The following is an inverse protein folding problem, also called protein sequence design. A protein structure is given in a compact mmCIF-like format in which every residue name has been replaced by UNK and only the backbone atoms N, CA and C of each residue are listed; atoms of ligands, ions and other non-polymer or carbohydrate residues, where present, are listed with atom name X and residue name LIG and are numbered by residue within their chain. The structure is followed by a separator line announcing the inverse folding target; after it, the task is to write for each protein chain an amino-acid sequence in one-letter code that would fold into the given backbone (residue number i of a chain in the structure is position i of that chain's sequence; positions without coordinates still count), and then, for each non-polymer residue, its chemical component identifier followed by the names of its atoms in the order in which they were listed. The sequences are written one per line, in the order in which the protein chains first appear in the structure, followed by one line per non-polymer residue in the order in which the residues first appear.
data_IF_027552961147
#
_entry.id   IF_027552961147
#
_cell.length_a   1.000
_cell.length_b   1.000
_cell.length_c   1.000
_cell.angle_alpha   90.00
_cell.angle_beta   90.00
_cell.angle_gamma   90.00
#
_symmetry.space_group_name_H-M   'P 1'
#
loop_
_entity.id
_entity.type
_entity.pdbx_description
1 polymer ?
#
# COMPACT_ATOMS: atom_id res chain seq x y z
N UNK A 1 10.97 -14.32 12.14
CA UNK A 1 12.55 -13.46 12.07
C UNK A 1 13.06 -14.45 10.87
N UNK A 2 13.24 -13.84 9.85
CA UNK A 2 14.15 -14.61 8.42
C UNK A 2 15.46 -14.93 9.19
N UNK A 3 16.00 -16.14 9.27
CA UNK A 3 17.17 -16.47 9.27
C UNK A 3 18.09 -16.27 8.24
N UNK A 4 19.45 -15.88 9.02
CA UNK A 4 20.45 -15.92 8.06
C UNK A 4 20.85 -16.84 6.33
N UNK A 5 20.60 -18.30 7.28
CA UNK A 5 20.71 -19.12 5.65
C UNK A 5 19.61 -19.16 4.61
N UNK A 6 18.39 -18.67 5.09
CA UNK A 6 17.26 -18.64 4.04
C UNK A 6 17.05 -17.70 2.84
N UNK A 7 17.69 -16.25 3.92
CA UNK A 7 18.01 -15.35 2.89
C UNK A 7 19.04 -15.35 1.72
N UNK A 8 19.76 -16.07 2.33
CA UNK A 8 21.17 -16.28 0.84
C UNK A 8 20.70 -17.42 0.22
N UNK A 9 19.84 -18.39 0.86
CA UNK A 9 19.48 -19.25 -0.20
C UNK A 9 18.18 -19.14 -1.06
N UNK A 10 17.69 -18.10 -0.33
CA UNK A 10 16.08 -17.74 -1.66
C UNK A 10 16.99 -16.80 -2.88
N UNK A 11 18.24 -15.99 -2.15
CA UNK A 11 18.58 -15.13 -3.19
C UNK A 11 19.31 -16.16 -4.31
N UNK A 12 20.21 -17.53 -4.35
CA UNK A 12 21.03 -18.26 -4.86
C UNK A 12 19.54 -18.96 -5.52
N UNK A 13 18.44 -18.80 -5.14
CA UNK A 13 17.55 -19.76 -6.35
C UNK A 13 16.92 -19.06 -6.82
N UNK A 14 16.85 -17.54 -6.86
CA UNK A 14 16.70 -16.22 -8.14
C UNK A 14 17.85 -16.16 -9.08
N UNK A 15 19.06 -16.34 -8.66
CA UNK A 15 20.29 -16.52 -9.36
C UNK A 15 20.35 -17.35 -10.38
N UNK A 16 19.91 -18.44 -9.88
CA UNK A 16 20.29 -20.27 -10.71
C UNK A 16 19.01 -20.41 -11.15
N UNK A 17 18.30 -19.85 -11.02
CA UNK A 17 17.01 -20.05 -11.90
C UNK A 17 17.58 -19.21 -13.37
N UNK A 18 17.95 -18.15 -13.22
CA UNK A 18 18.41 -16.99 -14.03
C UNK A 18 20.16 -17.38 -15.10
N UNK A 19 20.41 -18.57 -14.73
CA UNK A 19 21.58 -19.31 -15.07
C UNK A 19 22.17 -18.54 -14.56
N UNK A 20 22.78 -17.44 -13.72
CA UNK A 20 24.11 -16.42 -13.42
C UNK A 20 24.55 -17.45 -12.66
N UNK A 21 26.25 -17.19 -13.15
CA UNK A 21 27.14 -17.37 -11.84
C UNK A 21 27.37 -16.15 -10.99
N UNK A 22 28.22 -16.60 -9.70
CA UNK A 22 28.43 -15.06 -8.54
C UNK A 22 29.30 -14.92 -9.16
N UNK A 23 30.32 -15.01 -10.03
CA UNK A 23 31.23 -14.00 -11.30
C UNK A 23 30.34 -12.76 -12.06
N UNK A 24 29.16 -13.37 -12.34
CA UNK A 24 28.36 -12.70 -13.17
C UNK A 24 27.16 -11.47 -12.73
N UNK A 25 27.43 -11.23 -11.51
CA UNK A 25 26.95 -10.60 -10.70
C UNK A 25 27.95 -9.98 -9.67
N UNK A 26 28.88 -10.03 -9.13
CA UNK A 26 30.00 -9.49 -9.17
C UNK A 26 30.45 -8.16 -9.47
N UNK A 27 30.19 -6.68 -8.91
CA UNK A 27 30.47 -5.49 -9.32
C UNK A 27 31.48 -4.43 -8.29
N UNK A 28 31.48 -3.83 -8.69
CA UNK A 28 31.96 -2.71 -7.76
C UNK A 28 31.15 -2.08 -6.73
N UNK A 29 32.00 -2.74 -5.44
CA UNK A 29 31.37 -2.78 -4.33
C UNK A 29 30.65 -4.29 -3.60
N UNK A 30 30.47 -5.34 -4.37
CA UNK A 30 30.19 -6.62 -4.55
C UNK A 30 31.22 -7.63 -4.98
N UNK A 31 31.87 -8.20 -4.10
CA UNK A 31 32.49 -9.38 -4.86
C UNK A 31 32.08 -10.99 -4.59
N UNK A 32 32.32 -12.01 -5.95
CA UNK A 32 31.63 -13.10 -6.08
C UNK A 32 31.99 -13.89 -4.37
N UNK A 33 33.24 -13.56 -3.74
CA UNK A 33 33.40 -14.40 -2.41
C UNK A 33 32.55 -13.54 -1.41
N UNK A 34 31.97 -12.59 -1.14
CA UNK A 34 31.26 -11.99 -0.84
C UNK A 34 29.74 -12.94 -0.73
N UNK A 35 29.46 -12.36 -2.44
CA UNK A 35 28.08 -13.65 -3.00
C UNK A 35 27.94 -14.92 -2.13
N UNK A 36 28.78 -15.72 -2.10
CA UNK A 36 29.46 -16.91 -1.63
C UNK A 36 28.87 -17.39 -0.58
N UNK A 37 29.78 -16.58 0.33
CA UNK A 37 29.07 -16.58 2.20
C UNK A 37 27.86 -16.55 2.41
N UNK A 38 27.39 -15.28 1.66
CA UNK A 38 26.17 -15.01 2.08
C UNK A 38 25.05 -15.83 1.45
N UNK A 39 25.19 -17.03 -0.08
CA UNK A 39 24.35 -17.69 -0.26
C UNK A 39 24.84 -19.13 0.83
N UNK A 40 25.68 -19.13 1.38
CA UNK A 40 25.79 -20.09 2.07
C UNK A 40 25.68 -20.03 3.96
N UNK A 41 24.66 -18.67 4.15
CA UNK A 41 24.70 -18.40 5.73
C UNK A 41 25.64 -17.92 6.17
N UNK A 42 26.67 -18.21 5.67
CA UNK A 42 28.05 -18.14 6.43
C UNK A 42 28.14 -16.40 6.82
N UNK A 43 27.69 -15.19 6.14
CA UNK A 43 27.43 -13.89 6.52
C UNK A 43 26.48 -13.58 5.56
N UNK A 44 25.71 -12.14 6.42
CA UNK A 44 25.13 -11.30 5.73
C UNK A 44 25.71 -10.31 5.15
N UNK A 45 24.76 -9.82 3.63
CA UNK A 45 25.78 -8.46 2.75
C UNK A 45 25.01 -7.39 3.54
N UNK A 46 25.99 -6.54 3.79
CA UNK A 46 25.16 -4.82 4.40
C UNK A 46 24.08 -4.37 3.20
N UNK A 47 22.86 -3.51 3.42
CA UNK A 47 21.69 -3.21 2.72
C UNK A 47 22.18 -2.54 1.13
N UNK A 48 23.45 -1.92 1.25
CA UNK A 48 23.92 -1.66 -0.17
C UNK A 48 24.63 -2.53 -1.06
N UNK A 49 25.03 -4.21 -0.47
CA UNK A 49 25.66 -4.96 -1.24
C UNK A 49 24.49 -6.05 -1.52
N UNK A 50 23.51 -5.70 -0.49
CA UNK A 50 21.95 -6.29 -1.12
C UNK A 50 21.06 -5.84 -2.21
N UNK A 51 21.11 -4.77 -2.26
CA UNK A 51 20.80 -3.49 -3.34
C UNK A 51 21.29 -4.36 -4.52
N UNK A 52 22.88 -3.93 -4.69
CA UNK A 52 23.30 -4.74 -5.94
C UNK A 52 23.28 -6.20 -5.83
N UNK A 53 23.18 -6.89 -5.24
CA UNK A 53 22.89 -8.64 -5.73
C UNK A 53 21.55 -8.19 -6.13
N UNK A 54 20.32 -7.85 -5.92
CA UNK A 54 19.10 -8.02 -6.53
C UNK A 54 19.10 -7.16 -7.40
N UNK A 55 19.61 -6.03 -7.81
CA UNK A 55 20.02 -5.82 -9.17
C UNK A 55 20.64 -6.76 -9.93
N UNK A 56 22.19 -6.97 -9.39
CA UNK A 56 22.58 -8.14 -10.79
C UNK A 56 22.01 -8.83 -10.72
N UNK A 57 21.08 -9.72 -10.76
CA UNK A 57 20.05 -10.77 -10.89
C UNK A 57 18.49 -10.19 -11.95
N UNK A 58 18.89 -8.85 -12.19
CA UNK A 58 17.67 -8.20 -12.88
C UNK A 58 16.32 -8.57 -11.76
N UNK A 59 15.90 -8.39 -10.73
CA UNK A 59 14.82 -8.65 -9.84
C UNK A 59 14.89 -7.32 -9.00
N UNK A 60 13.24 -7.38 -9.01
CA UNK A 60 12.73 -6.12 -8.12
C UNK A 60 12.73 -6.52 -7.43
N UNK A 61 12.71 -5.24 -5.94
CA UNK A 61 12.27 -5.66 -4.46
C UNK A 61 11.25 -5.74 -4.28
N UNK A 62 9.92 -5.86 -4.92
CA UNK A 62 8.84 -6.19 -5.19
C UNK A 62 8.80 -7.60 -4.98
N UNK A 63 9.34 -8.26 -5.79
CA UNK A 63 9.70 -9.58 -6.69
C UNK A 63 10.03 -10.57 -5.28
N UNK A 64 11.62 -9.92 -5.05
CA UNK A 64 12.88 -10.57 -3.72
C UNK A 64 11.62 -10.76 -2.37
N UNK A 65 10.99 -9.51 -2.60
CA UNK A 65 10.30 -9.50 -0.99
C UNK A 65 9.36 -10.26 -0.75
N UNK A 66 8.14 -10.59 -2.15
CA UNK A 66 7.60 -11.75 -2.31
C UNK A 66 7.55 -12.97 -1.72
N UNK A 67 8.61 -13.30 -2.84
CA UNK A 67 9.19 -14.38 -2.90
C UNK A 67 9.93 -14.54 -1.13
N UNK A 68 10.59 -13.71 -0.49
CA UNK A 68 10.94 -13.74 0.92
C UNK A 68 9.60 -13.87 1.53
N UNK A 69 8.29 -13.44 1.66
CA UNK A 69 7.19 -13.81 2.25
C UNK A 69 6.37 -15.26 1.61
N UNK A 70 7.38 -16.28 1.26
CA UNK A 70 6.95 -17.05 0.84
C UNK A 70 5.52 -17.01 -0.12
N UNK A 71 5.68 -15.86 -0.93
CA UNK A 71 4.87 -15.79 -1.87
C UNK A 71 3.19 -15.33 -1.89
N UNK A 72 3.29 -15.09 0.00
CA UNK A 72 2.74 -14.51 0.33
C UNK A 72 2.11 -12.56 0.60
N UNK A 73 0.93 -12.13 0.30
CA UNK A 73 1.24 -10.62 0.34
C UNK A 73 1.68 -9.87 1.61
N UNK A 74 1.86 -8.91 1.91
CA UNK A 74 2.07 -8.12 3.10
C UNK A 74 0.83 -8.15 4.10
N UNK A 75 1.05 -8.02 5.76
CA UNK A 75 -0.30 -8.02 6.24
C UNK A 75 -1.09 -7.09 5.78
N UNK A 76 -0.75 -5.71 5.43
CA UNK A 76 -1.98 -4.89 5.36
C UNK A 76 -2.39 -5.27 3.91
N UNK A 77 -2.07 -5.59 2.28
CA UNK A 77 -2.42 -6.10 1.34
C UNK A 77 -3.48 -7.20 1.85
N UNK A 78 -3.32 -7.88 2.71
CA UNK A 78 -4.20 -9.51 3.32
C UNK A 78 -5.35 -8.72 3.51
N UNK A 79 -5.22 -7.39 4.58
CA UNK A 79 -6.37 -7.19 5.40
C UNK A 79 -7.20 -6.60 4.08
N UNK A 80 -6.66 -5.58 3.67
CA UNK A 80 -7.45 -4.65 2.81
C UNK A 80 -8.06 -5.99 1.56
N UNK A 81 -7.38 -6.99 1.16
CA UNK A 81 -8.33 -7.91 0.06
C UNK A 81 -9.05 -8.82 1.15
N UNK A 82 -8.77 -8.68 2.72
CA UNK A 82 -10.05 -9.33 2.86
C UNK A 82 -11.23 -8.53 3.25
N UNK A 83 -11.11 -7.44 3.46
CA UNK A 83 -11.81 -6.18 3.50
C UNK A 83 -12.72 -6.20 2.28
N UNK A 84 -11.98 -5.64 0.77
CA UNK A 84 -12.60 -5.92 -0.42
C UNK A 84 -13.95 -7.37 -0.58
N UNK A 85 -13.14 -8.14 -0.08
CA UNK A 85 -14.27 -9.55 -0.62
C UNK A 85 -14.88 -9.69 0.36
N UNK A 86 -14.95 -9.24 1.53
CA UNK A 86 -16.19 -9.16 2.34
C UNK A 86 -17.23 -8.32 2.03
N UNK A 87 -16.98 -6.95 1.69
CA UNK A 87 -17.88 -5.99 1.31
C UNK A 87 -18.57 -6.42 -0.17
N UNK A 88 -17.58 -6.83 -0.77
CA UNK A 88 -18.47 -7.12 -2.21
C UNK A 88 -19.20 -7.95 -1.92
N UNK A 89 -19.64 -8.93 -0.97
CA UNK A 89 -20.28 -9.63 -0.50
C UNK A 89 -21.34 -9.78 0.36
N UNK A 90 -21.26 -8.19 0.77
CA UNK A 90 -22.07 -7.60 1.77
C UNK A 90 -22.35 -8.38 3.32
N UNK A 91 -20.37 -8.56 3.62
CA UNK A 91 -21.08 -10.03 4.85
C UNK A 91 -20.59 -8.99 5.93
N UNK A 92 -21.08 -8.51 6.17
CA UNK A 92 -21.20 -7.54 7.56
C UNK A 92 -20.62 -8.12 9.01
N UNK A 93 -21.16 -9.05 9.00
CA UNK A 93 -20.84 -10.53 10.03
C UNK A 93 -18.76 -10.72 10.28
N UNK A 94 -18.65 -11.01 8.55
CA UNK A 94 -17.22 -11.06 8.16
C UNK A 94 -16.72 -10.04 8.62
N UNK A 95 -16.83 -8.57 8.63
CA UNK A 95 -16.06 -7.52 8.58
C UNK A 95 -16.14 -7.71 9.94
N UNK A 96 -16.55 -7.66 11.22
CA UNK A 96 -16.84 -7.35 12.38
C UNK A 96 -15.96 -8.26 12.67
N UNK A 97 -15.90 -9.91 12.74
CA UNK A 97 -14.69 -11.02 12.73
C UNK A 97 -13.64 -10.65 12.35
N UNK A 98 -13.66 -9.88 11.91
CA UNK A 98 -12.10 -9.16 10.68
C UNK A 98 -11.33 -8.59 11.62
N UNK A 99 -12.37 -7.38 11.96
CA UNK A 99 -11.88 -6.29 13.03
C UNK A 99 -11.35 -7.24 14.18
N UNK A 100 -12.06 -7.87 15.22
CA UNK A 100 -11.65 -8.80 15.73
C UNK A 100 -10.32 -8.84 15.34
N UNK A 101 -9.97 -9.78 14.55
CA UNK A 101 -8.66 -10.86 14.08
C UNK A 101 -7.86 -9.63 13.60
N UNK A 102 -7.79 -8.41 13.47
CA UNK A 102 -6.78 -6.93 13.18
C UNK A 102 -6.32 -6.64 14.41
N UNK A 103 -7.00 -6.79 15.47
CA UNK A 103 -6.73 -6.38 16.97
C UNK A 103 -5.72 -7.39 17.45
N UNK A 104 -5.30 -8.55 17.03
CA UNK A 104 -4.33 -9.89 17.47
C UNK A 104 -3.34 -9.69 16.75
N UNK A 105 -3.14 -8.83 15.39
CA UNK A 105 -2.34 -8.87 14.46
C UNK A 105 -0.59 -8.46 14.90
N UNK A 106 0.30 -9.13 14.35
CA UNK A 106 1.40 -8.72 15.06
C UNK A 106 1.68 -7.55 14.14
N UNK A 107 1.52 -6.62 14.23
CA UNK A 107 1.98 -5.06 13.83
C UNK A 107 1.90 -4.05 15.13
N UNK A 108 2.16 -2.87 14.69
CA UNK A 108 2.33 -1.63 15.81
C UNK A 108 0.99 -1.09 15.81
N UNK A 109 0.46 -0.57 17.09
CA UNK A 109 -0.50 -0.49 17.76
C UNK A 109 -1.48 0.75 16.25
N UNK A 110 -0.46 1.75 16.42
CA UNK A 110 -0.84 2.98 15.11
C UNK A 110 -1.82 2.44 14.05
N UNK A 111 -0.99 0.92 13.88
CA UNK A 111 -1.40 0.21 12.54
C UNK A 111 -2.62 -0.56 12.50
N UNK A 112 -2.72 -0.98 13.37
CA UNK A 112 -3.78 -1.83 14.10
C UNK A 112 -5.21 -1.01 13.88
N UNK A 113 -4.65 0.12 14.73
CA UNK A 113 -6.29 1.00 14.89
C UNK A 113 -6.28 1.78 13.57
N UNK A 114 -5.24 2.09 12.64
CA UNK A 114 -6.12 2.55 11.33
C UNK A 114 -6.88 1.22 10.35
N UNK A 115 -6.09 0.11 10.30
CA UNK A 115 -6.84 -0.99 9.81
C UNK A 115 -8.06 -1.50 10.37
N UNK A 116 -8.23 -1.00 11.48
CA UNK A 116 -9.61 -0.86 12.09
C UNK A 116 -10.44 -0.44 11.66
N UNK A 117 -10.13 1.17 11.42
CA UNK A 117 -11.12 2.24 11.22
C UNK A 117 -11.64 2.14 9.46
N UNK A 118 -10.52 1.33 8.86
CA UNK A 118 -10.88 1.35 7.15
C UNK A 118 -12.06 0.02 6.96
N UNK A 119 -12.00 -0.82 8.53
CA UNK A 119 -12.89 -1.88 8.43
C UNK A 119 -14.74 -1.09 8.98
N UNK A 120 -13.98 -0.62 9.57
CA UNK A 120 -15.35 -0.04 10.41
C UNK A 120 -16.12 0.95 9.54
N UNK A 121 -15.17 1.67 8.49
CA UNK A 121 -15.56 2.31 7.23
C UNK A 121 -16.55 1.30 6.26
N UNK A 122 -16.12 0.51 6.20
CA UNK A 122 -16.70 -0.80 5.20
C UNK A 122 -17.80 -1.30 5.39
N UNK A 123 -17.72 -1.69 6.98
CA UNK A 123 -19.08 -1.68 7.43
C UNK A 123 -20.63 -0.36 7.85
N UNK A 124 -19.92 0.64 7.72
CA UNK A 124 -20.93 1.41 7.86
C UNK A 124 -21.60 1.67 6.40
N UNK A 125 -19.97 1.48 5.26
CA UNK A 125 -20.55 2.08 3.81
C UNK A 125 -21.96 1.13 3.73
N UNK A 126 -21.94 -0.06 3.93
CA UNK A 126 -22.77 -1.29 4.14
C UNK A 126 -24.11 -1.13 5.19
N UNK A 127 -23.99 -0.90 6.38
CA UNK A 127 -25.27 -0.61 7.35
C UNK A 127 -24.76 1.51 7.92
N UNK A 128 -25.61 2.02 7.35
CA UNK A 128 -25.60 3.63 7.70
C UNK A 128 -25.78 3.86 9.72
N UNK A 129 -26.37 2.38 9.45
CA UNK A 129 -26.57 3.13 11.44
C UNK A 129 -25.44 2.50 12.04
N UNK A 130 -24.29 1.93 11.71
CA UNK A 130 -22.85 1.55 12.14
C UNK A 130 -22.55 2.64 12.53
N UNK A 131 -21.87 3.27 13.66
CA UNK A 131 -21.41 4.25 14.31
C UNK A 131 -20.11 4.59 14.03
N UNK A 132 -20.08 5.54 13.13
CA UNK A 132 -18.45 6.31 13.05
C UNK A 132 -18.00 7.13 14.35
N UNK A 133 -17.34 6.48 15.41
CA UNK A 133 -16.50 7.48 16.45
C UNK A 133 -15.89 7.89 16.41
N UNK A 134 -16.26 9.75 17.11
CA UNK A 134 -15.12 10.81 16.82
C UNK A 134 -13.71 10.90 17.27
N UNK A 135 -13.63 10.03 18.09
CA UNK A 135 -11.93 9.67 18.21
C UNK A 135 -11.25 8.79 17.80
N UNK A 136 -12.13 7.93 16.42
CA UNK A 136 -11.44 7.26 15.42
C UNK A 136 -11.35 8.40 14.58
N UNK A 137 -12.09 9.21 13.95
CA UNK A 137 -12.26 10.40 13.11
C UNK A 137 -10.82 11.22 13.57
N UNK A 138 -11.15 11.89 14.71
CA UNK A 138 -9.69 12.57 15.91
C UNK A 138 -8.25 11.94 15.34
N UNK A 139 -8.23 10.44 15.50
CA UNK A 139 -6.74 9.94 15.50
C UNK A 139 -6.24 9.85 13.31
N UNK A 140 -7.10 9.37 12.95
CA UNK A 140 -7.46 9.22 11.91
C UNK A 140 -6.71 10.56 10.78
N UNK A 141 -7.57 11.95 11.05
CA UNK A 141 -7.11 13.25 10.45
C UNK A 141 -5.82 13.35 11.27
N UNK A 142 -5.27 13.17 12.07
CA UNK A 142 -4.52 13.32 12.79
C UNK A 142 -2.87 12.66 12.72
N UNK A 143 -3.34 12.01 12.01
CA UNK A 143 -2.09 10.99 11.62
C UNK A 143 -2.03 11.33 10.01
N UNK A 144 -3.05 11.94 9.22
CA UNK A 144 -2.66 11.98 7.82
C UNK A 144 -2.40 13.53 7.78
N UNK A 145 -2.43 14.20 8.83
CA UNK A 145 -2.14 15.17 8.98
C UNK A 145 -0.58 15.55 9.35
N UNK A 146 0.19 14.54 10.22
CA UNK A 146 1.66 14.84 10.45
C UNK A 146 2.15 13.94 9.30
N UNK A 147 1.83 13.03 8.67
CA UNK A 147 2.70 12.45 7.23
C UNK A 147 3.11 13.40 5.97
N UNK A 148 4.16 14.01 5.86
CA UNK A 148 4.28 14.74 4.83
C UNK A 148 4.67 14.09 3.50
N UNK A 149 5.00 13.06 3.44
CA UNK A 149 5.15 12.16 2.22
C UNK A 149 4.38 11.08 1.96
N UNK A 150 3.35 10.99 1.31
CA UNK A 150 2.41 10.14 1.33
C UNK A 150 2.54 8.99 0.27
N UNK A 151 2.79 7.85 1.19
CA UNK A 151 3.13 6.15 0.51
C UNK A 151 1.93 5.58 0.01
N UNK A 152 2.05 4.21 -0.61
CA UNK A 152 0.53 3.44 -1.00
C UNK A 152 -0.27 3.22 0.41
N UNK A 153 0.57 3.20 1.70
CA UNK A 153 -0.66 3.13 2.73
C UNK A 153 -1.23 4.05 3.36
N UNK A 154 -0.92 5.38 3.16
CA UNK A 154 -1.71 6.55 3.39
C UNK A 154 -2.65 6.88 2.32
N UNK A 155 -2.24 6.63 0.92
CA UNK A 155 -3.19 6.99 -0.17
C UNK A 155 -4.36 5.79 0.03
N UNK A 156 -4.08 4.31 0.19
CA UNK A 156 -5.05 3.15 0.47
C UNK A 156 -5.97 3.86 1.66
N UNK A 157 -5.38 4.44 2.99
CA UNK A 157 -6.33 4.49 4.05
C UNK A 157 -6.85 5.82 3.50
N UNK A 158 -6.61 7.12 3.51
CA UNK A 158 -7.13 8.37 2.97
C UNK A 158 -8.74 7.78 2.05
N UNK A 159 -8.36 6.60 0.95
CA UNK A 159 -9.41 6.42 0.08
C UNK A 159 -10.45 5.94 0.58
N UNK A 160 -10.13 4.52 1.71
CA UNK A 160 -11.12 4.06 2.10
C UNK A 160 -11.95 4.57 3.71
N UNK A 161 -11.44 5.88 3.59
CA UNK A 161 -12.23 6.11 5.12
C UNK A 161 -12.30 7.87 4.91
N UNK A 162 -12.59 8.34 3.61
CA UNK A 162 -13.57 9.56 3.28
C UNK A 162 -14.50 10.04 4.45
N UNK A 163 -15.75 9.16 4.51
CA UNK A 163 -16.68 9.04 5.62
C UNK A 163 -16.38 9.83 6.74
N UNK A 164 -14.86 9.26 7.66
CA UNK A 164 -14.59 9.97 8.73
C UNK A 164 -14.61 10.72 8.61
N UNK A 165 -14.39 12.02 7.95
CA UNK A 165 -13.67 13.39 7.99
C UNK A 165 -14.65 13.95 7.50
N UNK A 166 -14.24 15.29 7.98
CA UNK A 166 -15.30 16.61 8.41
C UNK A 166 -14.91 16.94 6.81
N UNK A 167 -16.12 17.51 6.46
CA UNK A 167 -15.65 18.59 5.14
C UNK A 167 -14.63 19.35 5.07
N UNK A 168 -14.08 19.96 5.48
CA UNK A 168 -12.70 20.89 5.96
C UNK A 168 -11.89 19.87 5.98
N UNK A 169 -11.50 19.26 6.50
CA UNK A 169 -10.49 18.07 6.35
C UNK A 169 -10.79 17.39 5.31
N UNK A 170 -11.56 16.83 4.75
CA UNK A 170 -12.07 15.78 3.38
C UNK A 170 -11.07 16.97 2.51
N UNK A 171 -11.72 18.12 2.20
CA UNK A 171 -10.97 19.05 1.29
C UNK A 171 -9.40 19.54 1.11
N UNK A 172 -9.22 19.85 2.16
CA UNK A 172 -7.58 20.34 2.87
C UNK A 172 -6.75 18.67 2.60
N UNK A 173 -7.10 17.03 2.98
CA UNK A 173 -6.49 16.27 2.65
C UNK A 173 -6.20 15.95 1.16
N UNK A 174 -7.49 16.21 0.69
CA UNK A 174 -7.93 15.81 -0.67
C UNK A 174 -6.59 16.81 -1.61
N UNK A 175 -7.20 18.06 -1.57
CA UNK A 175 -5.61 18.65 -1.55
C UNK A 175 -4.07 18.52 -1.71
N UNK A 176 -4.04 18.20 -0.75
CA UNK A 176 -2.56 17.66 0.07
C UNK A 176 -2.03 16.52 -0.48
N UNK A 177 -3.32 15.49 -0.78
CA UNK A 177 -2.82 14.60 -1.80
C UNK A 177 -2.12 14.42 -2.72
N UNK A 178 -2.03 15.68 -3.41
CA UNK A 178 -1.60 16.20 -4.69
C UNK A 178 0.02 16.29 -4.45
N UNK A 179 0.42 17.21 -3.48
CA UNK A 179 1.44 17.27 -2.95
C UNK A 179 2.35 16.45 -2.18
N UNK A 180 1.72 15.91 -1.44
CA UNK A 180 2.24 14.81 -0.52
C UNK A 180 2.72 13.57 -1.25
N UNK A 181 1.78 13.10 -2.56
CA UNK A 181 2.19 11.93 -2.70
C UNK A 181 3.12 11.92 -4.26
N UNK A 182 3.50 13.36 -4.59
CA UNK A 182 4.39 13.53 -5.48
C UNK A 182 5.48 13.20 -6.25
N UNK A 183 6.19 12.58 -4.93
CA UNK A 183 7.32 11.57 -5.04
C UNK A 183 7.46 10.59 -5.57
N UNK A 184 6.25 9.91 -5.22
CA UNK A 184 5.85 7.99 -5.45
C UNK A 184 4.93 8.12 -6.45
N UNK A 185 4.17 9.10 -6.93
CA UNK A 185 3.30 9.13 -8.29
C UNK A 185 3.17 8.49 -9.47
N UNK A 186 4.43 8.35 -9.55
CA UNK A 186 5.31 7.23 -11.23
C UNK A 186 5.35 5.80 -10.33
N UNK A 187 5.39 5.68 -9.18
CA UNK A 187 5.45 3.75 -8.80
C UNK A 187 3.75 3.21 -9.21
N UNK A 188 3.89 2.40 -9.84
CA UNK A 188 2.35 1.92 -10.32
C UNK A 188 1.39 1.52 -9.56
N UNK A 189 1.36 1.10 -8.07
CA UNK A 189 0.83 0.68 -7.31
C UNK A 189 -0.04 2.28 -6.60
N UNK A 190 1.12 3.37 -6.59
CA UNK A 190 0.59 4.62 -6.04
C UNK A 190 -0.29 5.08 -7.49
N UNK A 191 0.39 4.77 -8.43
CA UNK A 191 -0.65 5.88 -9.50
C UNK A 191 -1.98 5.18 -9.67
N UNK A 192 -2.26 3.74 -9.40
CA UNK A 192 -3.62 3.44 -9.41
C UNK A 192 -4.15 3.57 -8.11
N UNK A 193 -3.79 3.12 -7.33
CA UNK A 193 -4.84 4.31 -6.02
C UNK A 193 -4.75 5.72 -6.45
N UNK A 194 -3.93 6.47 -6.70
CA UNK A 194 -4.49 7.86 -6.93
C UNK A 194 -5.94 7.89 -7.67
N UNK A 195 -5.67 6.79 -8.89
CA UNK A 195 -6.77 7.02 -9.70
C UNK A 195 -7.97 7.25 -9.18
N UNK A 196 -7.96 5.60 -8.48
CA UNK A 196 -9.18 5.70 -7.69
C UNK A 196 -9.27 6.41 -6.81
N UNK A 197 -8.24 7.17 -6.15
CA UNK A 197 -8.89 8.04 -4.94
C UNK A 197 -9.30 9.43 -5.85
N UNK A 198 -8.96 9.85 -6.39
CA UNK A 198 -10.18 11.28 -7.37
C UNK A 198 -10.59 10.53 -7.50
N UNK A 199 -11.63 9.35 -8.27
CA UNK A 199 -13.06 8.74 -8.47
C UNK A 199 -13.68 8.86 -7.31
N UNK A 200 -13.07 8.42 -5.82
CA UNK A 200 -13.62 8.40 -4.99
C UNK A 200 -13.49 10.02 -3.66
N UNK A 201 -12.82 10.73 -4.16
CA UNK A 201 -12.83 11.90 -3.84
C UNK A 201 -14.01 12.61 -4.42
N UNK A 202 -14.30 12.31 -6.25
CA UNK A 202 -15.19 13.47 -6.86
C UNK A 202 -16.49 13.03 -6.34
N UNK A 203 -16.78 11.25 -5.99
CA UNK A 203 -17.87 10.55 -5.63
C UNK A 203 -18.58 11.37 -3.99
N UNK A 204 -17.49 11.36 -3.17
CA UNK A 204 -17.74 12.17 -1.94
C UNK A 204 -18.29 13.35 -1.68
N UNK A 205 -17.39 14.48 -2.63
CA UNK A 205 -18.03 15.65 -3.17
C UNK A 205 -19.52 16.11 -3.65
N UNK A 206 -19.25 15.06 -4.45
CA UNK A 206 -20.52 14.96 -4.63
C UNK A 206 -21.85 14.48 -3.94
N UNK A 207 -21.81 13.59 -3.23
CA UNK A 207 -22.85 13.32 -2.25
C UNK A 207 -22.79 14.52 -1.04
N UNK A 208 -21.85 15.15 -0.88
CA UNK A 208 -21.66 15.66 0.20
C UNK A 208 -22.10 17.64 -0.37
N UNK A 209 -22.52 17.39 -1.74
CA UNK A 209 -22.91 18.67 -2.52
C UNK A 209 -21.53 19.75 -2.59
N UNK A 210 -20.43 19.32 -2.20
CA UNK A 210 -19.08 20.05 -2.29
C UNK A 210 -19.00 20.30 -3.93
N UNK A 211 -19.72 21.10 -4.98
CA UNK A 211 -19.48 20.88 -6.16
C UNK A 211 -18.39 21.82 -6.55
N UNK A 212 -17.79 22.63 -6.07
CA UNK A 212 -17.20 24.02 -6.36
C UNK A 212 -15.25 23.33 -6.29
N UNK A 213 -15.37 21.95 -5.68
CA UNK A 213 -13.86 21.34 -5.87
C UNK A 213 -13.58 20.55 -6.32
N UNK A 214 -14.46 19.69 -6.95
CA UNK A 214 -14.64 19.18 -8.54
C UNK A 214 -13.97 18.81 -9.40
N UNK A 215 -14.16 20.19 -10.41
CA UNK A 215 -12.83 20.20 -11.13
C UNK A 215 -11.84 20.07 -11.38
N UNK A 216 -11.02 20.64 -9.49
CA UNK A 216 -9.50 20.39 -9.52
C UNK A 216 -9.27 18.82 -9.72
N UNK A 217 -10.20 17.71 -9.26
CA UNK A 217 -9.54 16.14 -9.38
C UNK A 217 -10.04 15.98 -10.33
N UNK A 218 -10.99 15.99 -11.06
CA UNK A 218 -11.54 16.28 -12.82
C UNK A 218 -9.94 16.20 -13.65
N UNK A 219 -9.92 17.35 -13.45
CA UNK A 219 -8.59 17.85 -14.10
C UNK A 219 -7.09 16.97 -14.05
N UNK A 220 -6.87 16.98 -12.33
CA UNK A 220 -5.88 15.64 -11.93
C UNK A 220 -6.00 14.18 -12.19
N UNK A 221 -7.02 13.73 -12.53
CA UNK A 221 -7.56 12.47 -12.74
C UNK A 221 -7.23 12.60 -15.11
N UNK A 222 -8.12 13.54 -15.77
CA UNK A 222 -7.71 13.19 -17.17
C UNK A 222 -6.23 12.94 -16.98
N UNK A 223 -5.48 14.38 -16.68
CA UNK A 223 -4.14 14.36 -16.46
C UNK A 223 -3.26 12.92 -16.50
N UNK A 224 -3.74 12.11 -15.51
CA UNK A 224 -3.47 10.67 -15.36
C UNK A 224 -3.86 9.80 -16.11
N UNK A 225 -5.04 9.61 -16.72
CA UNK A 225 -5.34 8.79 -17.50
C UNK A 225 -4.56 8.89 -18.65
N UNK A 226 -4.68 7.04 -19.23
CA UNK A 226 -3.77 6.55 -20.68
C UNK A 226 -4.91 6.05 -21.45
N UNK A 227 -4.51 5.95 -22.88
CA UNK A 227 -5.29 5.48 -23.39
C UNK A 227 -5.76 4.09 -23.11
N UNK A 228 -4.84 2.98 -22.40
CA UNK A 228 -5.94 1.93 -21.78
C UNK A 228 -6.12 1.50 -20.49
N UNK A 229 -6.17 2.83 -19.63
CA UNK A 229 -7.12 3.04 -18.93
C UNK A 229 -8.47 3.01 -18.79
N UNK A 230 -9.15 2.06 -19.81
CA UNK A 230 -10.17 1.89 -19.76
C UNK A 230 -11.34 2.09 -18.78
N UNK A 231 -11.34 1.14 -17.69
CA UNK A 231 -12.39 1.08 -16.58
C UNK A 231 -12.30 2.47 -15.91
N UNK A 232 -11.04 3.42 -15.86
CA UNK A 232 -11.63 4.44 -15.22
C UNK A 232 -12.57 5.51 -16.42
N UNK A 233 -11.62 5.17 -17.63
CA UNK A 233 -12.99 6.15 -18.62
C UNK A 233 -13.91 5.46 -18.28
N UNK A 234 -14.74 4.97 -18.08
CA UNK A 234 -16.00 4.03 -17.86
C UNK A 234 -16.65 4.84 -16.91
N UNK A 235 -15.79 4.80 -15.65
CA UNK A 235 -16.65 5.42 -14.30
C UNK A 235 -16.59 6.85 -14.37
N UNK A 236 -15.81 7.58 -15.36
CA UNK A 236 -15.70 8.91 -15.27
C UNK A 236 -17.02 9.54 -16.67
#
# INVERSE_FOLDING_TARGET
MIEKQELGEFYKELRLARKLKQSDVACAGLTASQLSKFELGQSMLSADKLILAIQGINVTFDEFGHKLNNYQESPHMRIGRKIVNRFTHQDIAGLEKLLEEVEQEQMAQTYRRLNAIVIKDAIHSLDKNYPLEEEDSEFLTSYLYAIESWTWFELYLFCNTMPFLSNQDLIFLSISLLEKSKEFKELVHNRLYMKSGFLNIISELMERKLFSYIPIFESELESMLRPYDVFERLLW
#
